data_IF_727453940807
#
_entry.id   IF_727453940807
#
_cell.length_a   1.000
_cell.length_b   1.000
_cell.length_c   1.000
_cell.angle_alpha   90.00
_cell.angle_beta   90.00
_cell.angle_gamma   90.00
#
_symmetry.space_group_name_H-M   'P 1'
#
loop_
_entity.id
_entity.type
_entity.pdbx_description
1 polymer ?
#
# COMPACT_ATOMS: atom_id res chain seq x y z
N UNK A 1 -25.24 0.80 2.03
CA UNK A 1 -24.48 0.79 1.32
C UNK A 1 -22.57 0.77 1.97
N UNK A 2 -22.81 0.93 2.97
CA UNK A 2 -21.68 0.45 4.03
C UNK A 2 -21.06 -1.03 4.15
N UNK A 3 -21.72 -1.89 4.41
CA UNK A 3 -21.81 -3.17 4.37
C UNK A 3 -21.05 -3.87 3.19
N UNK A 4 -21.87 -3.27 2.11
CA UNK A 4 -21.55 -3.51 0.71
C UNK A 4 -19.68 -3.30 0.17
N UNK A 5 -19.65 -1.96 0.94
CA UNK A 5 -18.08 -1.20 0.72
C UNK A 5 -17.22 -1.87 1.89
N UNK A 6 -17.30 -1.88 2.54
CA UNK A 6 -16.67 -3.13 3.66
C UNK A 6 -16.48 -4.59 3.04
N UNK A 7 -17.44 -5.19 2.55
CA UNK A 7 -17.28 -6.76 2.27
C UNK A 7 -16.00 -6.69 0.52
N UNK A 8 -16.33 -5.17 -0.07
CA UNK A 8 -15.45 -5.13 -1.36
C UNK A 8 -13.70 -5.29 -0.84
N UNK A 9 -14.02 -4.41 0.17
CA UNK A 9 -12.54 -3.87 0.66
C UNK A 9 -12.24 -4.88 1.41
N UNK A 10 -12.37 -6.01 1.75
CA UNK A 10 -11.95 -7.09 2.47
C UNK A 10 -11.27 -8.40 0.98
N UNK A 11 -12.42 -8.04 -0.05
CA UNK A 11 -11.97 -8.63 -1.61
C UNK A 11 -11.56 -8.42 -2.01
N UNK A 12 -10.66 -7.38 -2.08
CA UNK A 12 -9.97 -6.59 -3.21
C UNK A 12 -8.37 -6.50 -1.81
N UNK A 13 -8.16 -7.17 -0.40
CA UNK A 13 -7.13 -7.23 0.00
C UNK A 13 -6.69 -8.60 0.06
N UNK A 14 -7.60 -9.03 0.35
CA UNK A 14 -7.76 -10.55 -0.28
C UNK A 14 -6.82 -11.46 -1.67
N UNK A 15 -7.75 -10.49 -2.39
CA UNK A 15 -6.80 -10.60 -4.21
C UNK A 15 -5.23 -10.26 -4.03
N UNK A 16 -5.17 -8.67 -3.34
CA UNK A 16 -3.68 -8.33 -3.48
C UNK A 16 -2.59 -9.03 -2.63
N UNK A 17 -3.52 -9.57 -0.91
CA UNK A 17 -2.54 -10.31 -0.61
C UNK A 17 -2.27 -11.93 -0.98
N UNK A 18 -3.51 -12.61 -1.90
CA UNK A 18 -2.85 -13.35 -3.06
C UNK A 18 -1.97 -13.66 -3.72
N UNK A 19 -1.91 -12.26 -4.98
CA UNK A 19 -1.11 -12.49 -5.54
C UNK A 19 0.68 -12.07 -5.04
N UNK A 20 0.78 -11.44 -3.49
CA UNK A 20 1.85 -11.36 -2.97
C UNK A 20 2.35 -12.73 -2.88
N UNK A 21 1.17 -13.17 -2.12
CA UNK A 21 1.97 -14.81 -1.62
C UNK A 21 2.63 -15.32 -3.10
N UNK A 22 1.16 -15.91 -3.58
CA UNK A 22 2.06 -16.30 -5.24
C UNK A 22 3.35 -16.03 -5.77
N UNK A 23 3.72 -15.27 -5.77
CA UNK A 23 5.14 -14.19 -6.08
C UNK A 23 5.87 -14.88 -5.34
N UNK A 24 6.43 -13.98 -3.76
CA UNK A 24 7.16 -14.29 -2.82
C UNK A 24 7.19 -16.43 -3.00
N UNK A 25 6.02 -17.18 -2.71
CA UNK A 25 6.59 -18.57 -2.57
C UNK A 25 7.12 -18.96 -3.59
N UNK A 26 6.71 -18.45 -4.95
CA UNK A 26 6.90 -19.70 -6.09
C UNK A 26 8.54 -18.41 -6.40
N UNK A 27 8.87 -17.44 -5.61
CA UNK A 27 10.00 -16.54 -6.13
C UNK A 27 10.24 -16.00 -7.57
N UNK A 28 9.16 -15.87 -8.25
CA UNK A 28 9.09 -15.80 -9.60
C UNK A 28 9.90 -14.27 -10.46
N UNK A 29 10.33 -13.41 -9.31
CA UNK A 29 11.24 -12.98 -9.99
C UNK A 29 12.20 -12.19 -8.52
N UNK A 30 13.20 -11.33 -8.51
CA UNK A 30 13.95 -10.57 -7.38
C UNK A 30 13.08 -9.37 -6.76
N UNK A 31 11.79 -8.61 -7.35
CA UNK A 31 10.66 -7.79 -6.93
C UNK A 31 9.55 -7.91 -7.42
N UNK A 32 8.12 -7.87 -6.82
CA UNK A 32 6.96 -7.90 -7.44
C UNK A 32 6.93 -7.52 -8.81
N UNK A 33 7.71 -5.81 -8.80
CA UNK A 33 7.68 -5.31 -10.04
C UNK A 33 8.19 -5.71 -11.61
N UNK A 34 9.24 -6.24 -11.04
CA UNK A 34 10.05 -7.03 -11.70
C UNK A 34 9.67 -8.13 -13.09
N UNK A 35 7.83 -8.40 -11.97
CA UNK A 35 7.35 -9.42 -13.24
C UNK A 35 6.42 -8.34 -14.26
N UNK A 36 6.66 -7.46 -14.66
CA UNK A 36 5.90 -6.23 -16.00
C UNK A 36 6.79 -6.99 -16.91
N UNK A 37 5.79 -7.10 -17.88
CA UNK A 37 6.16 -7.72 -19.00
C UNK A 37 6.91 -8.86 -19.24
N UNK A 38 6.49 -9.44 -18.35
CA UNK A 38 6.18 -11.29 -18.22
C UNK A 38 5.37 -12.17 -17.84
N UNK A 39 5.36 -13.49 -18.17
CA UNK A 39 4.33 -14.13 -18.21
C UNK A 39 3.54 -14.32 -16.67
N UNK A 40 4.30 -13.33 -15.64
CA UNK A 40 3.64 -13.60 -14.23
C UNK A 40 3.07 -12.25 -14.47
N UNK A 41 3.23 -11.51 -15.34
CA UNK A 41 2.44 -10.21 -15.25
C UNK A 41 0.94 -9.90 -14.46
N UNK A 42 -0.14 -11.07 -15.28
CA UNK A 42 -1.35 -10.91 -14.66
C UNK A 42 -1.49 -10.82 -12.83
N UNK A 43 -0.17 -11.76 -12.02
CA UNK A 43 -0.19 -11.63 -10.94
C UNK A 43 -0.13 -10.13 -10.08
N UNK A 44 0.62 -9.54 -11.18
CA UNK A 44 1.48 -7.89 -10.34
C UNK A 44 0.32 -6.97 -10.88
N UNK A 45 -0.71 -7.47 -11.87
CA UNK A 45 -1.64 -6.57 -12.49
C UNK A 45 -2.79 -6.71 -11.08
N UNK A 46 -3.06 -7.85 -10.65
CA UNK A 46 -4.32 -7.88 -10.09
C UNK A 46 -3.85 -8.07 -8.84
N UNK A 47 -2.56 -8.11 -7.93
CA UNK A 47 -1.96 -7.21 -7.19
C UNK A 47 -2.40 -5.66 -6.76
N UNK A 48 -1.66 -5.05 -7.63
CA UNK A 48 -1.51 -3.38 -8.00
C UNK A 48 -3.45 -2.92 -8.16
N UNK A 49 -4.28 -3.47 -8.74
CA UNK A 49 -5.52 -3.27 -9.12
C UNK A 49 -5.78 -3.33 -7.93
N UNK A 50 -6.04 -4.79 -6.81
CA UNK A 50 -6.51 -4.82 -5.53
C UNK A 50 -6.07 -3.43 -4.47
N UNK A 51 -4.64 -3.68 -4.71
CA UNK A 51 -4.45 -2.31 -3.75
C UNK A 51 -5.20 -0.67 -4.14
N UNK A 52 -5.33 -0.66 -5.53
CA UNK A 52 -5.58 0.08 -6.34
C UNK A 52 -7.52 0.66 -5.38
N UNK A 53 -8.18 -0.45 -5.85
CA UNK A 53 -9.31 -0.69 -5.44
C UNK A 53 -9.83 -0.44 -3.33
N UNK A 54 -9.09 -1.33 -3.23
CA UNK A 54 -8.59 -1.08 -1.38
C UNK A 54 -8.89 0.60 -0.87
N UNK A 55 -8.27 1.25 -1.45
CA UNK A 55 -7.48 2.52 -0.97
C UNK A 55 -8.46 3.51 -1.87
N UNK A 56 -8.62 2.78 -3.02
CA UNK A 56 -10.10 4.19 -3.54
C UNK A 56 -11.26 3.96 -2.25
N UNK A 57 -12.00 2.40 -2.61
CA UNK A 57 -13.11 2.44 -1.40
C UNK A 57 -12.83 2.95 -0.12
N UNK A 58 -11.56 2.70 0.46
CA UNK A 58 -11.53 3.34 1.85
C UNK A 58 -11.89 4.79 1.58
N UNK A 59 -11.13 5.47 0.67
CA UNK A 59 -11.34 7.03 0.74
C UNK A 59 -12.56 7.28 0.65
N UNK A 60 -13.61 6.59 -0.06
CA UNK A 60 -15.05 6.97 -0.23
C UNK A 60 -15.80 6.42 0.75
N UNK A 61 -15.76 5.43 1.33
CA UNK A 61 -16.37 4.74 2.44
C UNK A 61 -16.14 4.13 3.95
N UNK A 62 -15.03 4.69 3.79
CA UNK A 62 -14.20 4.36 5.04
C UNK A 62 -14.73 5.53 6.66
N UNK A 63 -14.97 4.47 7.78
CA UNK A 63 -16.01 5.23 8.03
C UNK A 63 -15.81 6.11 9.47
N UNK A 64 -14.07 6.82 9.15
CA UNK A 64 -13.50 7.60 9.46
C UNK A 64 -12.74 8.20 8.17
N UNK A 65 -13.59 8.50 6.93
CA UNK A 65 -12.87 9.17 6.44
C UNK A 65 -12.84 10.45 6.03
N UNK A 66 -13.38 11.00 7.06
CA UNK A 66 -13.25 12.79 7.06
C UNK A 66 -12.26 12.84 8.33
N UNK A 67 -11.97 12.23 9.21
CA UNK A 67 -10.82 12.44 9.88
C UNK A 67 -9.53 13.06 9.57
N UNK A 68 -9.37 14.56 10.41
CA UNK A 68 -8.02 14.80 10.08
C UNK A 68 -6.90 14.32 10.37
N UNK A 69 -5.83 13.76 9.82
CA UNK A 69 -4.75 13.20 10.19
C UNK A 69 -3.61 14.16 10.62
N UNK A 70 -3.05 14.96 9.72
CA UNK A 70 -2.22 15.93 10.12
C UNK A 70 -2.76 17.44 9.47
N UNK A 71 -1.76 18.72 9.55
CA UNK A 71 -1.47 19.53 9.05
C UNK A 71 -0.33 19.92 8.13
N UNK A 72 -0.88 20.00 6.72
CA UNK A 72 -0.02 20.88 6.28
C UNK A 72 -0.19 22.31 5.49
N UNK A 73 0.63 22.67 5.61
CA UNK A 73 0.62 24.05 5.36
C UNK A 73 0.92 24.51 3.94
N UNK A 74 0.19 23.45 2.80
CA UNK A 74 0.80 23.58 1.33
C UNK A 74 -0.56 24.11 0.69
N UNK A 75 -0.32 24.86 -0.30
CA UNK A 75 -1.17 24.87 -1.29
C UNK A 75 -2.70 25.23 -1.04
N UNK A 76 -2.68 25.81 0.23
CA UNK A 76 -4.29 26.09 0.89
C UNK A 76 -4.96 24.95 1.50
N UNK A 77 -4.73 23.83 1.24
CA UNK A 77 -4.53 22.40 1.86
C UNK A 77 -4.15 23.14 3.79
N UNK A 78 -5.07 22.89 4.36
CA UNK A 78 -4.93 22.88 6.03
C UNK A 78 -5.16 21.99 7.31
N UNK A 79 -5.61 21.04 6.35
CA UNK A 79 -6.09 19.67 6.84
C UNK A 79 -5.62 18.64 5.80
N UNK A 80 -4.96 17.26 6.04
CA UNK A 80 -4.48 16.36 5.28
C UNK A 80 -5.85 15.23 5.79
N UNK A 81 -6.82 14.87 5.08
CA UNK A 81 -8.15 13.91 5.92
C UNK A 81 -7.80 12.55 5.07
N UNK A 82 -8.08 11.46 6.10
CA UNK A 82 -7.83 9.93 5.94
C UNK A 82 -7.87 9.86 4.31
N UNK A 83 -9.27 10.65 3.82
CA UNK A 83 -9.66 10.13 2.52
C UNK A 83 -8.40 10.64 1.68
N UNK A 84 -7.89 11.78 1.29
CA UNK A 84 -7.09 12.67 0.87
C UNK A 84 -5.86 11.58 0.51
N UNK A 85 -5.42 11.06 1.72
CA UNK A 85 -4.48 10.18 1.87
C UNK A 85 -4.63 8.93 1.22
N UNK A 86 -5.52 8.33 1.62
CA UNK A 86 -6.19 7.00 0.81
C UNK A 86 -6.24 6.99 -0.58
N UNK A 87 -6.89 8.47 -1.32
CA UNK A 87 -7.42 8.55 -2.34
C UNK A 87 -5.75 8.83 -3.21
N UNK A 88 -4.54 9.56 -2.49
CA UNK A 88 -3.65 9.77 -3.37
C UNK A 88 -2.88 8.71 -3.02
N UNK A 89 -2.80 7.63 -2.23
CA UNK A 89 -2.30 5.84 -2.38
C UNK A 89 -2.87 5.03 -3.43
N UNK A 90 -3.86 5.48 -4.01
CA UNK A 90 -4.53 4.78 -5.00
C UNK A 90 -4.31 5.16 -6.39
N UNK A 91 -4.06 6.90 -5.93
CA UNK A 91 -3.44 7.36 -7.16
C UNK A 91 -2.19 7.12 -7.63
N UNK A 92 -1.00 6.90 -6.42
CA UNK A 92 0.09 6.79 -6.46
C UNK A 92 0.66 5.30 -7.11
N UNK A 93 -0.03 4.43 -6.61
CA UNK A 93 -0.12 2.62 -6.90
C UNK A 93 -0.83 2.98 -8.25
N UNK A 94 -1.71 3.45 -8.89
CA UNK A 94 -2.11 3.43 -10.45
C UNK A 94 -0.83 4.14 -11.36
N UNK A 95 -0.01 5.33 -10.63
CA UNK A 95 1.15 5.37 -11.47
C UNK A 95 2.01 4.23 -11.67
N UNK A 96 2.24 3.43 -10.48
CA UNK A 96 2.79 2.52 -10.46
C UNK A 96 2.71 1.12 -11.38
N UNK A 97 1.36 1.23 -11.81
CA UNK A 97 0.87 0.22 -12.70
C UNK A 97 0.89 0.92 -14.27
N UNK A 98 0.63 2.07 -14.09
CA UNK A 98 1.16 2.25 -15.91
C UNK A 98 2.62 2.48 -16.28
N UNK A 99 3.36 2.79 -15.61
CA UNK A 99 4.81 3.08 -15.34
C UNK A 99 5.85 1.92 -15.08
N UNK A 100 5.86 0.53 -16.08
CA UNK A 100 6.54 -0.45 -15.89
C UNK A 100 8.28 -0.21 -15.68
N UNK A 101 8.80 -0.83 -14.60
CA UNK A 101 10.01 -0.77 -14.04
C UNK A 101 10.96 -1.65 -15.39
N UNK A 102 10.85 -2.54 -15.94
CA UNK A 102 11.16 -3.26 -17.35
C UNK A 102 11.47 -2.08 -18.44
N UNK A 103 10.44 -0.78 -18.31
CA UNK A 103 10.10 0.00 -19.71
C UNK A 103 11.93 0.10 -20.20
N UNK A 104 12.06 -0.13 -21.63
CA UNK A 104 12.85 0.21 -22.42
C UNK A 104 13.82 1.39 -22.09
N UNK A 105 12.75 2.90 -21.49
CA UNK A 105 13.30 4.00 -21.25
C UNK A 105 13.03 4.32 -19.79
N UNK A 106 14.45 5.03 -19.62
CA UNK A 106 14.64 6.02 -18.41
C UNK A 106 13.86 6.19 -17.41
N UNK A 107 13.28 7.23 -18.24
CA UNK A 107 12.61 8.09 -17.28
C UNK A 107 11.31 7.49 -16.97
N UNK A 108 10.56 6.61 -17.43
CA UNK A 108 9.59 5.16 -16.68
C UNK A 108 10.06 4.91 -15.99
N UNK A 109 11.55 4.03 -15.95
CA UNK A 109 11.84 3.67 -14.71
C UNK A 109 11.65 4.24 -13.32
N UNK A 110 12.70 5.54 -13.65
CA UNK A 110 12.80 6.37 -12.68
C UNK A 110 11.06 7.04 -12.12
N UNK A 111 10.25 7.36 -12.94
CA UNK A 111 8.49 7.28 -12.67
C UNK A 111 8.24 6.09 -12.07
N UNK A 112 8.33 4.87 -12.05
CA UNK A 112 8.14 3.75 -11.39
C UNK A 112 8.63 3.45 -10.03
N UNK A 113 10.27 4.01 -9.70
CA UNK A 113 10.36 4.22 -8.82
C UNK A 113 10.00 4.94 -7.49
N UNK A 114 9.94 6.36 -8.25
CA UNK A 114 9.20 7.25 -7.29
C UNK A 114 7.75 7.58 -7.22
N UNK A 115 6.95 6.75 -7.88
CA UNK A 115 5.26 6.43 -7.86
C UNK A 115 5.66 5.14 -6.49
N UNK A 116 6.44 4.04 -6.91
CA UNK A 116 6.53 3.12 -5.59
C UNK A 116 6.88 3.93 -4.23
N UNK A 117 8.00 4.35 -4.04
CA UNK A 117 8.64 5.16 -2.98
C UNK A 117 7.41 5.81 -2.12
N UNK A 118 6.90 7.00 -2.69
CA UNK A 118 5.21 7.45 -2.52
C UNK A 118 4.50 7.14 -2.32
N UNK A 119 3.91 5.28 -2.97
CA UNK A 119 2.95 5.25 -2.87
C UNK A 119 3.34 4.66 -1.59
N UNK A 120 4.74 3.76 -0.71
CA UNK A 120 4.63 3.22 0.30
C UNK A 120 4.60 4.08 1.03
N UNK A 121 5.73 5.14 0.92
CA UNK A 121 5.29 6.56 2.51
C UNK A 121 4.12 7.20 2.39
N UNK A 122 3.08 7.40 1.25
CA UNK A 122 1.66 7.64 2.01
C UNK A 122 1.11 6.76 2.66
N UNK A 123 1.22 5.46 2.16
CA UNK A 123 0.57 4.07 3.28
C UNK A 123 0.98 4.23 4.94
N UNK A 124 2.29 4.44 5.32
CA UNK A 124 2.87 4.42 6.14
C UNK A 124 2.60 5.83 6.97
N UNK A 125 2.57 6.67 6.17
CA UNK A 125 1.98 7.90 6.73
C UNK A 125 0.25 7.86 7.44
N UNK A 126 -0.03 7.42 6.44
CA UNK A 126 -1.99 6.51 7.13
C UNK A 126 -1.49 5.60 8.64
N UNK A 127 -0.79 4.78 8.12
CA UNK A 127 -0.49 3.90 9.27
C UNK A 127 -0.09 4.70 10.88
N UNK A 128 0.72 5.76 10.60
CA UNK A 128 1.09 6.25 11.56
C UNK A 128 0.47 7.65 12.39
N UNK A 129 -0.34 8.19 11.33
CA UNK A 129 -1.14 9.30 11.69
C UNK A 129 -2.66 8.87 11.97
N UNK A 130 -2.90 7.47 11.82
CA UNK A 130 -4.14 7.10 12.23
C UNK A 130 -4.80 7.05 13.60
N UNK A 131 -3.95 6.33 14.25
CA UNK A 131 -4.44 5.68 15.66
C UNK A 131 -4.54 7.33 16.44
N UNK A 132 -5.38 7.02 17.31
CA UNK A 132 -5.43 8.11 18.78
C UNK A 132 -5.08 7.76 19.68
N UNK A 133 -5.22 5.95 20.08
CA UNK A 133 -4.91 5.52 21.13
C UNK A 133 -3.54 5.42 21.66
N UNK A 134 -3.52 5.63 22.74
CA UNK A 134 -1.53 5.30 23.58
C UNK A 134 -1.43 3.86 22.51
N UNK A 135 -2.14 2.69 22.95
CA UNK A 135 -1.68 1.22 22.64
C UNK A 135 -1.74 1.44 21.10
N UNK A 136 -3.14 1.69 20.31
CA UNK A 136 -2.81 1.96 18.90
C UNK A 136 -1.71 2.63 17.70
N UNK A 137 -1.27 3.89 18.74
CA UNK A 137 -0.01 4.73 18.03
C UNK A 137 1.19 3.58 18.16
N UNK A 138 1.27 2.83 19.38
CA UNK A 138 2.33 1.78 19.59
C UNK A 138 2.60 0.55 19.09
N UNK A 139 1.12 0.72 18.44
CA UNK A 139 1.43 -0.70 17.57
C UNK A 139 2.01 -0.06 15.98
N UNK A 140 0.81 0.80 16.34
CA UNK A 140 1.74 1.78 14.24
C UNK A 140 3.05 1.60 14.38
N UNK A 141 3.97 2.45 15.29
CA UNK A 141 5.23 2.55 14.97
C UNK A 141 5.64 1.38 15.14
N UNK A 142 5.71 0.07 16.13
CA UNK A 142 5.64 -1.25 15.64
C UNK A 142 5.81 -1.89 14.40
N UNK A 143 4.59 -1.55 13.92
CA UNK A 143 4.17 -1.78 12.51
C UNK A 143 5.41 -1.04 11.31
N UNK A 144 5.29 -0.11 11.45
CA UNK A 144 6.41 0.90 10.71
C UNK A 144 7.85 0.59 11.37
N UNK A 145 8.10 0.11 12.30
CA UNK A 145 9.02 -0.57 12.35
C UNK A 145 9.94 -2.07 11.74
N UNK A 146 8.90 -3.03 12.10
CA UNK A 146 9.05 -3.70 11.45
C UNK A 146 8.96 -4.09 9.87
N UNK A 147 8.25 -3.32 9.21
CA UNK A 147 7.71 -3.41 8.15
C UNK A 147 8.91 -2.59 7.41
N UNK A 148 8.98 -1.15 7.61
CA UNK A 148 10.11 -0.30 7.41
C UNK A 148 11.45 -1.08 6.98
N UNK A 149 12.17 -1.06 8.55
CA UNK A 149 12.95 -1.74 8.99
C UNK A 149 13.22 -3.37 8.27
N UNK A 150 12.21 -4.27 8.23
CA UNK A 150 12.02 -5.42 7.83
C UNK A 150 12.64 -5.14 6.07
N UNK A 151 11.73 -4.46 5.48
CA UNK A 151 12.29 -4.01 3.67
C UNK A 151 13.94 -3.62 4.21
N UNK A 152 14.23 -2.43 4.36
CA UNK A 152 15.57 -2.30 4.59
C UNK A 152 16.70 -3.34 5.00
N UNK A 153 16.31 -4.06 6.05
CA UNK A 153 17.03 -5.10 5.96
C UNK A 153 17.44 -6.34 5.24
N UNK A 154 15.96 -6.52 4.30
CA UNK A 154 16.03 -7.60 3.38
C UNK A 154 17.30 -6.94 1.63
N UNK A 155 17.94 -5.65 2.44
CA UNK A 155 18.52 -5.70 1.21
C UNK A 155 20.35 -5.62 1.92
N UNK A 156 20.50 -6.15 2.95
CA UNK A 156 21.68 -6.08 3.81
C UNK A 156 21.65 -8.18 3.67
N UNK A 157 20.75 -8.76 3.84
CA UNK A 157 20.95 -10.21 4.00
C UNK A 157 20.58 -11.23 2.45
N UNK A 158 21.14 -12.24 2.40
CA UNK A 158 20.40 -13.09 0.64
C UNK A 158 19.17 -13.08 0.54
N UNK A 159 18.06 -12.11 0.72
CA UNK A 159 16.85 -11.99 0.81
C UNK A 159 16.40 -11.31 -0.83
N UNK A 160 15.24 -12.01 -1.35
CA UNK A 160 14.75 -11.18 -2.63
C UNK A 160 14.66 -9.63 -2.11
N UNK A 161 14.19 -8.77 -3.17
CA UNK A 161 13.60 -7.53 -2.97
C UNK A 161 12.38 -7.83 -3.03
N UNK A 162 11.69 -8.76 -3.13
CA UNK A 162 10.09 -8.97 -3.46
C UNK A 162 10.13 -9.55 -1.72
N UNK A 163 11.12 -10.56 -0.99
CA UNK A 163 10.78 -11.16 0.49
C UNK A 163 10.81 -9.53 1.48
N UNK A 164 11.62 -8.84 1.08
CA UNK A 164 11.34 -7.17 1.90
C UNK A 164 10.00 -6.47 1.82
N UNK A 165 9.72 -6.44 0.05
CA UNK A 165 8.07 -6.05 -0.17
C UNK A 165 6.93 -6.39 0.50
N UNK A 166 7.20 -7.96 0.98
CA UNK A 166 6.20 -8.72 1.77
C UNK A 166 6.14 -7.85 2.81
N UNK A 167 7.83 -8.17 3.67
CA UNK A 167 7.56 -7.70 4.85
C UNK A 167 7.22 -6.10 5.46
N UNK A 168 7.24 -5.66 4.50
CA UNK A 168 6.68 -4.21 4.46
C UNK A 168 5.29 -3.83 3.63
N UNK A 169 4.70 -5.10 2.86
CA UNK A 169 3.03 -5.12 3.06
C UNK A 169 2.38 -5.78 4.50
N UNK A 170 2.59 -6.65 5.30
CA UNK A 170 2.60 -7.57 6.23
C UNK A 170 1.49 -6.23 7.33
N UNK A 171 2.16 -4.98 8.01
CA UNK A 171 1.96 -4.48 8.51
C UNK A 171 0.70 -3.64 8.21
N UNK A 172 0.38 -3.14 7.02
CA UNK A 172 -0.29 -2.11 6.12
C UNK A 172 -1.69 -2.96 6.06
N UNK A 173 -1.29 -4.39 5.44
CA UNK A 173 -2.34 -5.33 5.34
C UNK A 173 -3.27 -5.53 6.53
N UNK A 174 -2.41 -5.85 7.70
CA UNK A 174 -3.08 -5.65 9.08
C UNK A 174 -3.48 -4.32 9.78
N UNK A 175 -3.02 -3.26 9.16
CA UNK A 175 -3.75 -2.05 10.34
C UNK A 175 -5.22 -2.02 8.86
N UNK A 176 -5.03 -1.87 7.38
CA UNK A 176 -5.69 -1.66 6.10
C UNK A 176 -7.23 -2.85 6.96
N UNK A 177 -7.52 -3.84 7.64
CA UNK A 177 -7.94 -4.69 7.94
C UNK A 177 -8.74 -4.60 9.04
N UNK A 178 -7.74 -4.16 10.35
CA UNK A 178 -8.21 -3.58 11.38
C UNK A 178 -9.22 -2.29 11.70
N UNK A 179 -8.33 -1.77 10.70
CA UNK A 179 -9.44 -0.01 10.27
C UNK A 179 -10.56 0.10 10.08
N UNK A 180 -10.92 -1.02 8.83
CA UNK A 180 -11.99 -1.08 7.70
C UNK A 180 -12.93 -2.24 8.80
N UNK A 181 -13.71 -1.74 9.82
CA UNK A 181 -14.58 -1.84 10.66
C UNK A 181 -16.28 -1.37 10.20
N UNK A 182 -17.30 -2.38 10.14
CA UNK A 182 -18.20 -1.42 10.03
C UNK A 182 -18.44 -0.55 11.44
N UNK A 183 -19.12 0.32 11.74
CA UNK A 183 -19.60 1.00 12.92
C UNK A 183 -20.67 0.06 13.01
N UNK A 184 -20.53 -0.76 13.94
CA UNK A 184 -21.58 -1.58 15.23
C UNK A 184 -22.93 -0.88 15.21
#
# INVERSE_FOLDING_TARGET
>A
MEKLAYNWTRFWIGLSSLGILVMVVLKLAESWSQNHATANEPWLNATLIGIVATFTIRSMAHPLAGKGLFILNLFRIKWVRNRHLCAATAILFAGVLIFGVNSPTSWVQTAHLIFTGLAIASVYLNLLFYPETKVGRFLAVLGAVVGIGGFISAFWWDHTIAEGEMIAAVPVIAWVLLTTKLKK
#
